data_IF_232639086539
#
_entry.id   IF_232639086539
#
_cell.length_a   1.000
_cell.length_b   1.000
_cell.length_c   1.000
_cell.angle_alpha   90.00
_cell.angle_beta   90.00
_cell.angle_gamma   90.00
#
_symmetry.space_group_name_H-M   'P 1'
#
loop_
_entity.id
_entity.type
_entity.pdbx_description
1 polymer ?
#
# COMPACT_ATOMS: atom_id res chain seq x y z
N UNK A 1 21.29 -13.75 -18.51
CA UNK A 1 20.03 -13.04 -18.08
C UNK A 1 20.22 -12.42 -16.84
N UNK A 2 19.27 -11.54 -16.40
CA UNK A 2 19.38 -10.74 -15.30
C UNK A 2 19.29 -11.75 -14.08
N UNK A 3 18.45 -13.01 -14.33
CA UNK A 3 18.42 -13.60 -13.25
C UNK A 3 19.63 -15.02 -13.29
N UNK A 4 20.18 -15.51 -12.67
CA UNK A 4 21.07 -16.39 -12.47
C UNK A 4 20.34 -18.09 -12.20
N UNK A 5 19.34 -17.62 -11.43
CA UNK A 5 18.37 -19.23 -11.03
C UNK A 5 17.96 -19.57 -12.28
N UNK A 6 17.31 -18.69 -13.01
CA UNK A 6 16.76 -19.28 -14.14
C UNK A 6 16.96 -20.07 -15.02
N UNK A 7 16.64 -21.58 -14.69
CA UNK A 7 17.20 -23.01 -15.50
C UNK A 7 15.49 -23.07 -16.87
N UNK A 8 15.58 -22.75 -17.70
CA UNK A 8 14.39 -22.94 -18.96
C UNK A 8 15.47 -23.28 -19.81
N UNK A 9 14.51 -24.48 -20.29
CA UNK A 9 15.57 -24.62 -22.08
C UNK A 9 14.92 -23.56 -22.73
N UNK A 10 13.55 -23.47 -22.61
CA UNK A 10 12.93 -22.25 -24.25
C UNK A 10 12.16 -20.93 -23.11
N UNK A 11 12.23 -20.17 -24.10
CA UNK A 11 11.11 -19.25 -23.56
C UNK A 11 9.95 -19.06 -25.15
N UNK A 12 8.47 -18.67 -24.46
CA UNK A 12 7.56 -19.04 -25.42
C UNK A 12 7.47 -17.66 -25.85
N UNK A 13 6.97 -16.92 -27.13
CA UNK A 13 6.72 -15.29 -27.47
C UNK A 13 5.54 -15.22 -26.91
N UNK A 14 5.40 -13.88 -26.62
CA UNK A 14 4.03 -13.14 -26.27
C UNK A 14 3.22 -12.71 -27.30
N UNK A 15 2.50 -13.51 -28.35
CA UNK A 15 2.24 -12.85 -29.00
C UNK A 15 0.46 -11.62 -29.34
N UNK A 16 -0.09 -11.73 -27.81
CA UNK A 16 -1.02 -11.15 -27.61
C UNK A 16 -1.00 -9.38 -27.81
N UNK A 17 -2.31 -9.11 -28.32
CA UNK A 17 -1.60 -7.07 -28.63
C UNK A 17 -1.84 -6.78 -27.61
N UNK A 18 -2.86 -6.91 -26.48
CA UNK A 18 -2.99 -5.79 -25.22
C UNK A 18 -2.33 -6.62 -24.15
N UNK A 19 -1.26 -7.20 -24.40
CA UNK A 19 -0.08 -8.09 -23.38
C UNK A 19 0.31 -6.57 -22.38
N UNK A 20 0.88 -5.65 -23.16
CA UNK A 20 1.58 -4.55 -22.24
C UNK A 20 0.54 -4.21 -21.71
N UNK A 21 -0.60 -3.90 -21.76
CA UNK A 21 -1.34 -3.53 -20.74
C UNK A 21 -1.61 -4.20 -19.78
N UNK A 22 -1.81 -6.00 -20.10
CA UNK A 22 -1.95 -6.57 -18.52
C UNK A 22 -1.07 -6.76 -17.93
N UNK A 23 0.65 -6.28 -18.21
CA UNK A 23 1.91 -6.74 -17.67
C UNK A 23 2.07 -5.34 -16.97
N UNK A 24 1.47 -4.07 -17.43
CA UNK A 24 1.82 -2.74 -16.83
C UNK A 24 1.43 -2.68 -16.12
N UNK A 25 -0.65 -3.12 -15.65
CA UNK A 25 -1.15 -3.40 -14.70
C UNK A 25 -0.98 -4.50 -13.40
N UNK A 26 0.08 -5.19 -14.02
CA UNK A 26 0.57 -6.01 -13.07
C UNK A 26 1.71 -5.64 -11.83
N UNK A 27 2.56 -4.87 -12.94
CA UNK A 27 3.51 -4.24 -12.37
C UNK A 27 3.27 -3.15 -11.24
N UNK A 28 2.16 -2.21 -11.97
CA UNK A 28 1.62 -1.15 -11.12
C UNK A 28 1.14 -1.90 -9.86
N UNK A 29 0.16 -3.00 -9.68
CA UNK A 29 -0.29 -3.15 -8.63
C UNK A 29 -0.21 -2.82 -7.22
N UNK A 30 1.41 -2.70 -7.20
CA UNK A 30 1.82 -2.30 -5.84
C UNK A 30 2.05 -1.20 -5.70
N UNK A 31 1.74 -0.27 -6.20
CA UNK A 31 1.70 1.33 -6.19
C UNK A 31 0.35 1.82 -5.67
N UNK A 32 -0.03 2.13 -4.72
CA UNK A 32 -1.38 2.95 -4.06
C UNK A 32 -0.61 4.28 -4.86
N UNK A 33 -1.33 5.21 -5.22
CA UNK A 33 -0.99 6.47 -4.81
C UNK A 33 -2.40 7.04 -4.19
N UNK A 34 -3.00 6.53 -3.34
CA UNK A 34 -4.07 6.33 -2.15
C UNK A 34 -3.87 6.31 -0.88
N UNK A 35 -3.90 7.02 0.25
CA UNK A 35 -3.25 6.54 1.42
C UNK A 35 -4.32 6.98 2.65
N UNK A 36 -4.29 5.89 3.76
CA UNK A 36 -5.53 6.41 4.72
C UNK A 36 -4.44 5.94 6.15
N UNK A 37 -4.61 6.86 6.98
CA UNK A 37 -4.02 7.28 8.70
C UNK A 37 -5.02 7.38 9.10
N UNK A 38 -5.04 6.36 10.90
CA UNK A 38 -5.51 6.88 11.44
C UNK A 38 -4.65 8.11 12.60
N UNK A 39 -5.66 8.95 13.37
CA UNK A 39 -5.38 9.98 14.11
C UNK A 39 -5.79 9.84 15.49
N UNK A 40 -5.02 9.64 16.46
CA UNK A 40 -5.34 9.40 17.62
C UNK A 40 -5.11 10.75 18.45
N UNK A 41 -6.27 10.88 19.42
CA UNK A 41 -6.24 12.18 20.38
C UNK A 41 -6.03 11.56 21.69
N UNK A 42 -4.14 11.75 22.42
CA UNK A 42 -4.10 10.73 23.97
C UNK A 42 -3.85 12.54 24.27
N UNK A 43 -4.89 12.31 25.71
CA UNK A 43 -4.92 13.76 26.78
C UNK A 43 -4.36 13.53 27.70
N UNK A 44 -3.42 14.46 28.59
CA UNK A 44 -2.80 14.30 29.71
C UNK A 44 -2.93 13.19 30.63
N UNK A 45 -2.43 11.76 31.14
CA UNK A 45 -2.87 11.06 31.56
C UNK A 45 -3.61 9.46 31.39
N UNK A 46 -3.69 9.62 30.16
CA UNK A 46 -4.55 8.84 29.25
C UNK A 46 -3.58 7.50 28.70
N UNK A 47 -3.48 6.49 29.33
CA UNK A 47 -2.79 5.27 29.25
C UNK A 47 -3.30 4.20 28.47
N UNK A 48 -4.89 4.33 28.35
CA UNK A 48 -5.31 2.90 27.86
C UNK A 48 -6.05 3.11 26.68
N UNK A 49 -6.00 2.10 25.80
CA UNK A 49 -6.94 2.45 24.39
C UNK A 49 -7.98 2.89 24.85
N UNK A 50 -9.04 2.53 25.86
CA UNK A 50 -10.43 2.84 25.74
C UNK A 50 -9.97 4.43 26.07
N UNK A 51 -9.47 4.71 27.11
CA UNK A 51 -9.77 6.26 27.41
C UNK A 51 -9.00 6.74 26.14
N UNK A 52 -8.28 6.45 25.23
CA UNK A 52 -7.57 7.63 23.89
C UNK A 52 -8.87 7.45 22.85
N UNK A 53 -9.69 6.06 23.13
CA UNK A 53 -10.60 6.18 21.98
C UNK A 53 -12.16 6.47 21.88
N UNK A 54 -12.05 6.77 23.59
CA UNK A 54 -13.39 7.38 23.84
C UNK A 54 -13.27 8.71 24.45
N UNK A 55 -12.10 9.77 23.86
CA UNK A 55 -12.36 11.11 23.54
C UNK A 55 -13.58 12.06 22.81
N UNK A 56 -14.21 12.43 23.08
CA UNK A 56 -15.34 13.07 22.39
C UNK A 56 -14.96 14.82 21.91
N UNK A 57 -14.43 15.23 22.92
CA UNK A 57 -13.65 16.62 22.71
C UNK A 57 -12.66 16.82 22.18
N UNK A 58 -12.00 18.05 21.60
CA UNK A 58 -11.02 18.38 20.74
C UNK A 58 -10.67 19.76 20.97
N UNK A 59 -9.43 19.77 21.63
CA UNK A 59 -8.90 20.96 22.14
C UNK A 59 -8.54 21.78 21.29
N UNK A 60 -8.52 23.13 21.35
CA UNK A 60 -7.96 24.09 20.01
C UNK A 60 -6.69 23.75 19.63
N UNK A 61 -5.35 23.19 20.12
CA UNK A 61 -4.21 22.62 19.97
C UNK A 61 -4.21 21.80 18.82
N UNK A 62 -5.45 21.04 19.30
CA UNK A 62 -5.63 19.35 18.43
C UNK A 62 -6.60 19.89 17.21
N UNK A 63 -7.19 20.59 17.50
CA UNK A 63 -7.94 21.49 15.92
C UNK A 63 -6.71 22.34 15.21
N UNK A 64 -5.94 22.95 15.73
CA UNK A 64 -4.76 23.49 14.84
C UNK A 64 -3.82 22.63 14.28
N UNK A 65 -3.81 21.46 15.23
CA UNK A 65 -2.40 20.28 14.05
C UNK A 65 -3.93 19.69 12.93
N UNK A 66 -4.83 19.60 13.54
CA UNK A 66 -5.80 18.67 12.36
C UNK A 66 -5.96 19.99 11.13
N UNK A 67 -5.37 20.80 10.97
CA UNK A 67 -5.63 22.09 9.73
C UNK A 67 -4.22 21.78 9.42
N UNK A 68 -3.20 21.87 10.01
CA UNK A 68 -1.59 21.57 9.72
C UNK A 68 -1.67 20.03 8.49
N UNK A 69 -2.74 18.94 9.48
CA UNK A 69 -2.75 17.42 8.54
C UNK A 69 -3.47 17.97 6.98
N UNK A 70 -4.73 18.53 7.10
CA UNK A 70 -5.42 18.90 5.69
C UNK A 70 -6.70 19.86 6.18
N UNK A 71 -7.41 19.55 5.17
CA UNK A 71 -8.55 20.20 5.06
C UNK A 71 -9.86 19.63 5.57
N UNK A 72 -10.54 20.01 6.83
CA UNK A 72 -11.76 19.39 7.00
C UNK A 72 -13.01 19.35 5.99
N UNK A 73 -13.04 18.22 5.69
CA UNK A 73 -14.31 17.86 4.32
C UNK A 73 -15.66 17.36 4.74
N UNK A 74 -16.90 17.72 4.24
CA UNK A 74 -17.91 16.87 4.46
C UNK A 74 -18.08 15.27 3.87
N UNK A 75 -18.16 14.42 4.53
CA UNK A 75 -18.31 13.13 3.99
C UNK A 75 -19.67 12.71 3.69
N UNK A 76 -20.75 13.70 3.52
CA UNK A 76 -22.20 13.67 2.65
C UNK A 76 -21.31 13.67 1.44
N UNK A 77 -21.50 13.26 0.08
CA UNK A 77 -21.36 13.63 -1.27
C UNK A 77 -19.93 14.14 -1.55
N UNK A 78 -19.04 13.46 -0.74
CA UNK A 78 -17.36 13.52 -0.97
C UNK A 78 -17.36 12.63 -2.04
N UNK A 79 -16.18 13.31 -3.19
CA UNK A 79 -15.86 12.69 -4.24
C UNK A 79 -14.73 12.05 -4.58
N UNK A 80 -14.21 12.55 -3.47
CA UNK A 80 -12.42 12.18 -3.55
C UNK A 80 -11.99 10.78 -2.73
N UNK A 81 -10.97 10.41 -2.68
CA UNK A 81 -10.91 9.06 -1.95
C UNK A 81 -11.44 8.99 -0.60
N UNK A 82 -12.62 8.36 -0.29
CA UNK A 82 -13.01 8.37 1.14
C UNK A 82 -12.32 7.25 2.11
N UNK A 83 -11.28 6.85 1.89
CA UNK A 83 -10.43 5.51 2.87
C UNK A 83 -11.17 4.52 3.26
N UNK A 84 -12.49 4.38 3.19
CA UNK A 84 -14.04 3.06 3.88
C UNK A 84 -14.45 4.12 4.41
N UNK A 85 -14.63 5.00 4.63
CA UNK A 85 -15.82 6.32 5.62
C UNK A 85 -16.90 6.30 4.48
N UNK A 86 -17.98 6.32 5.14
CA UNK A 86 -19.36 6.40 4.40
C UNK A 86 -19.70 7.64 4.24
N UNK A 87 -20.05 7.49 2.83
CA UNK A 87 -20.25 9.15 1.57
C UNK A 87 -21.47 9.48 1.65
N UNK A 88 -22.66 8.73 1.86
CA UNK A 88 -24.12 8.74 1.62
C UNK A 88 -24.82 8.25 2.89
N UNK A 89 -24.52 7.53 4.26
CA UNK A 89 -25.74 7.38 4.84
C UNK A 89 -24.98 8.09 6.52
N UNK A 90 -23.52 8.85 6.22
CA UNK A 90 -23.40 9.22 8.08
C UNK A 90 -22.72 8.47 8.70
N UNK A 91 -22.53 7.28 8.55
CA UNK A 91 -22.44 6.28 9.62
C UNK A 91 -21.46 6.33 10.00
N UNK A 92 -19.71 6.69 9.87
CA UNK A 92 -19.06 6.98 10.20
C UNK A 92 -18.23 8.39 10.29
N UNK A 93 -19.44 9.28 10.87
CA UNK A 93 -19.48 10.82 11.07
C UNK A 93 -19.65 11.24 10.03
N UNK A 94 -19.81 12.89 10.34
CA UNK A 94 -20.26 13.88 9.07
C UNK A 94 -19.18 14.65 8.71
N UNK A 95 -18.24 14.35 9.02
CA UNK A 95 -16.77 15.22 8.69
C UNK A 95 -15.44 14.52 8.48
N UNK A 96 -14.36 14.66 7.87
CA UNK A 96 -13.26 13.76 7.93
C UNK A 96 -11.67 14.62 7.53
N UNK A 97 -10.74 14.49 8.30
CA UNK A 97 -9.61 15.83 7.54
C UNK A 97 -8.80 14.39 6.20
N UNK A 98 -8.66 15.45 5.36
CA UNK A 98 -8.42 15.40 4.06
C UNK A 98 -7.47 16.26 3.28
N UNK A 99 -6.55 15.71 2.65
CA UNK A 99 -5.53 16.21 1.60
C UNK A 99 -5.22 15.78 0.60
N UNK A 100 -4.97 16.51 -0.39
CA UNK A 100 -4.25 16.15 -1.43
C UNK A 100 -2.48 16.20 -1.50
N UNK A 101 -1.35 15.18 -1.71
CA UNK A 101 0.09 15.77 -1.69
C UNK A 101 0.66 14.99 -2.19
N UNK A 102 1.78 16.02 -2.98
CA UNK A 102 1.90 15.58 -4.76
C UNK A 102 1.38 15.00 -4.98
N UNK A 103 0.15 14.88 -5.66
CA UNK A 103 -0.89 13.91 -6.52
C UNK A 103 -1.40 13.03 -5.47
N UNK A 104 -0.91 12.81 -4.60
CA UNK A 104 -1.75 11.56 -3.85
C UNK A 104 -3.17 11.76 -2.64
N UNK A 105 -3.87 11.10 -2.88
CA UNK A 105 -4.91 11.65 -2.01
C UNK A 105 -4.29 10.90 -0.55
N UNK A 106 -4.73 11.64 0.78
CA UNK A 106 -4.25 10.96 2.29
C UNK A 106 -5.92 11.64 2.52
N UNK A 107 -7.07 10.07 3.01
CA UNK A 107 -8.13 10.27 4.36
C UNK A 107 -7.52 9.72 5.89
N UNK A 108 -8.03 11.18 6.48
CA UNK A 108 -7.60 10.74 8.32
C UNK A 108 -8.71 10.34 8.91
N UNK A 109 -8.55 9.06 9.46
CA UNK A 109 -9.22 8.91 10.32
C UNK A 109 -9.39 9.05 11.65
N UNK A 110 -9.62 10.45 11.76
CA UNK A 110 -9.61 11.24 13.57
C UNK A 110 -10.62 9.97 14.18
N UNK A 111 -10.27 10.22 15.50
CA UNK A 111 -10.56 9.26 16.45
C UNK A 111 -12.07 10.28 16.79
N UNK A 112 -12.16 11.51 17.38
CA UNK A 112 -12.71 12.27 17.56
C UNK A 112 -14.12 12.60 16.37
N UNK A 113 -13.92 12.25 15.24
CA UNK A 113 -14.33 12.50 14.23
C UNK A 113 -15.10 11.41 14.17
N UNK A 114 -14.83 10.28 14.23
CA UNK A 114 -16.06 8.97 14.46
C UNK A 114 -16.82 9.19 15.37
N UNK A 115 -18.13 8.30 15.15
CA UNK A 115 -19.31 8.36 16.14
C UNK A 115 -18.53 7.58 17.33
N UNK A 116 -19.28 8.13 18.31
CA UNK A 116 -19.09 7.25 19.79
C UNK A 116 -20.10 6.56 20.24
N UNK A 117 -20.14 5.87 20.92
CA UNK A 117 -20.95 4.99 21.35
C UNK A 117 -21.08 4.72 23.04
N UNK A 118 -22.08 4.83 23.34
CA UNK A 118 -22.25 5.00 24.45
C UNK A 118 -22.46 3.95 25.14
N UNK A 119 -21.80 3.01 26.15
CA UNK A 119 -21.46 2.16 26.72
C UNK A 119 -20.88 0.82 26.02
N UNK A 120 -19.60 1.44 24.85
CA UNK A 120 -18.99 0.68 24.13
C UNK A 120 -17.50 0.90 24.41
N UNK A 121 -16.91 0.24 25.16
CA UNK A 121 -15.90 0.68 26.24
C UNK A 121 -14.40 0.37 24.84
N UNK A 122 -14.75 -0.52 24.30
CA UNK A 122 -13.31 -0.64 23.14
C UNK A 122 -14.00 0.19 22.25
N UNK A 123 -15.17 1.07 22.08
CA UNK A 123 -15.18 2.02 20.98
C UNK A 123 -14.61 1.39 19.41
N UNK A 124 -15.88 0.18 19.37
CA UNK A 124 -15.72 -0.38 17.40
C UNK A 124 -15.83 0.52 16.48
N UNK A 125 -16.89 1.14 16.67
CA UNK A 125 -16.97 2.04 15.32
C UNK A 125 -15.77 2.95 14.97
N UNK A 126 -14.68 3.08 16.12
CA UNK A 126 -13.80 3.78 15.94
C UNK A 126 -12.74 3.21 15.40
N UNK A 127 -12.17 2.33 16.39
CA UNK A 127 -11.53 1.33 16.26
C UNK A 127 -11.08 0.17 15.02
N UNK A 128 -12.45 -0.32 14.09
CA UNK A 128 -12.37 -0.43 13.24
C UNK A 128 -12.14 -0.19 11.90
N UNK A 129 -11.83 1.29 11.63
CA UNK A 129 -11.36 2.14 11.08
C UNK A 129 -9.76 2.85 11.31
N UNK A 130 -9.30 3.11 12.51
CA UNK A 130 -8.06 3.32 12.85
C UNK A 130 -7.40 1.74 13.02
N UNK A 131 -7.88 1.00 14.02
CA UNK A 131 -7.15 -0.01 14.08
C UNK A 131 -7.07 -1.30 12.82
N UNK A 132 -7.66 -0.37 11.90
CA UNK A 132 -7.15 -1.32 10.34
C UNK A 132 -6.32 -0.31 9.25
N UNK A 133 -5.92 0.59 9.83
CA UNK A 133 -4.96 1.30 9.31
C UNK A 133 -3.35 0.73 9.54
N UNK A 134 -2.52 1.00 8.82
CA UNK A 134 -1.48 0.43 8.57
C UNK A 134 0.00 1.29 9.48
N UNK A 135 -0.85 2.91 9.15
CA UNK A 135 0.29 3.72 10.29
C UNK A 135 -0.59 4.83 10.91
N UNK A 136 -0.33 5.13 12.30
CA UNK A 136 -1.45 6.00 12.94
C UNK A 136 -0.09 7.15 13.39
N UNK A 137 -1.32 8.53 13.33
CA UNK A 137 -0.47 9.99 14.15
C UNK A 137 -1.26 9.78 15.62
N UNK A 138 -0.19 10.37 16.71
CA UNK A 138 -0.71 10.49 17.88
C UNK A 138 -0.20 12.13 18.08
N UNK A 139 -1.33 12.79 18.62
CA UNK A 139 -1.48 13.92 19.13
C UNK A 139 -1.64 13.51 20.71
N UNK A 140 -0.64 14.45 21.61
CA UNK A 140 -0.27 14.26 22.61
C UNK A 140 -0.84 15.24 23.26
N UNK A 141 -1.33 15.82 24.71
CA UNK A 141 -1.29 16.50 25.24
C UNK A 141 -0.42 15.91 26.81
N UNK A 142 -0.05 17.38 27.40
CA UNK A 142 0.81 16.53 28.52
C UNK A 142 2.17 16.00 28.40
N UNK A 143 2.47 15.25 28.54
CA UNK A 143 4.08 14.47 29.25
C UNK A 143 3.67 12.97 28.83
N UNK A 144 2.54 12.36 28.88
CA UNK A 144 2.45 11.09 28.97
C UNK A 144 2.69 10.27 27.47
N UNK A 145 3.49 9.43 27.83
CA UNK A 145 4.35 8.45 27.27
C UNK A 145 3.25 7.69 25.92
N UNK A 146 3.63 6.82 25.11
CA UNK A 146 3.01 6.58 24.36
C UNK A 146 4.05 4.89 23.91
N UNK A 147 3.11 4.14 23.88
CA UNK A 147 3.61 2.74 23.31
C UNK A 147 2.93 1.94 22.58
N UNK A 148 3.34 1.75 21.58
CA UNK A 148 3.25 1.30 20.15
C UNK A 148 1.78 0.07 20.62
N UNK A 149 2.12 -0.35 21.70
CA UNK A 149 1.09 -1.78 21.82
C UNK A 149 0.00 -1.39 22.84
N UNK A 150 -0.15 0.25 22.91
CA UNK A 150 -1.56 1.08 24.13
C UNK A 150 -2.75 0.41 22.86
N UNK A 151 -2.14 0.22 21.60
CA UNK A 151 -3.53 -0.02 20.51
C UNK A 151 -3.43 -1.03 20.23
N UNK A 152 -4.15 -2.27 20.88
CA UNK A 152 -4.37 -3.46 20.07
C UNK A 152 -4.61 -3.44 18.91
N UNK A 153 -3.86 -3.79 17.79
CA UNK A 153 -4.31 -4.27 16.15
C UNK A 153 -3.36 -4.60 15.94
N UNK A 154 -4.17 -6.12 14.70
CA UNK A 154 -3.21 -6.35 13.25
C UNK A 154 -2.48 -5.63 12.18
N UNK A 155 -3.09 -4.58 12.28
CA UNK A 155 -2.55 -3.88 10.97
C UNK A 155 -1.88 -2.59 11.76
N UNK A 156 -2.21 -2.07 12.26
CA UNK A 156 -1.05 -1.35 13.00
C UNK A 156 0.29 -0.94 13.07
N UNK A 157 1.40 -0.77 12.61
CA UNK A 157 2.60 -1.07 12.73
C UNK A 157 3.58 0.19 12.92
N UNK A 158 3.37 1.16 12.75
CA UNK A 158 4.20 2.20 13.32
C UNK A 158 3.16 3.43 14.07
N UNK A 159 3.34 4.61 14.46
CA UNK A 159 3.26 4.92 15.12
C UNK A 159 3.87 6.68 14.69
N UNK A 160 3.05 7.98 14.62
CA UNK A 160 4.39 8.94 14.44
C UNK A 160 3.53 10.08 15.79
N UNK A 161 4.17 10.07 16.86
CA UNK A 161 3.80 11.00 17.61
C UNK A 161 4.50 12.33 17.89
N UNK A 162 3.32 13.50 17.84
CA UNK A 162 3.40 14.64 17.68
C UNK A 162 2.92 15.38 19.06
N UNK A 163 3.83 16.38 19.36
CA UNK A 163 3.08 17.09 20.55
C UNK A 163 3.82 18.67 20.62
N UNK A 164 3.02 19.65 21.19
CA UNK A 164 3.09 20.66 21.28
C UNK A 164 4.14 21.06 22.07
N UNK A 165 5.05 21.48 22.20
CA UNK A 165 5.99 22.62 23.32
C UNK A 165 6.30 23.70 23.14
N UNK A 166 6.13 24.39 24.25
CA UNK A 166 6.07 25.98 24.79
C UNK A 166 7.71 26.78 24.47
N UNK A 167 8.19 27.07 24.03
CA UNK A 167 9.54 27.75 24.26
C UNK A 167 9.35 29.08 24.38
N UNK A 168 10.47 29.50 25.58
CA UNK A 168 10.32 30.74 26.09
C UNK A 168 12.03 30.92 26.27
N UNK A 169 12.04 32.27 25.43
CA UNK A 169 13.64 32.88 25.64
C UNK A 169 13.92 33.03 26.92
N UNK A 170 15.28 32.67 27.86
CA UNK A 170 15.72 32.92 28.64
C UNK A 170 15.38 34.25 29.47
N UNK A 171 14.50 35.03 30.02
CA UNK A 171 14.44 36.43 30.77
C UNK A 171 12.92 37.18 29.89
N UNK A 172 12.78 35.94 28.70
CA UNK A 172 11.63 37.33 27.97
C UNK A 172 10.29 36.93 28.42
N UNK A 173 9.31 38.06 27.84
CA UNK A 173 7.68 37.90 27.82
C UNK A 173 7.10 36.96 26.82
N UNK A 174 8.15 36.75 25.41
CA UNK A 174 7.13 36.24 24.38
C UNK A 174 7.84 34.61 24.39
N UNK A 175 7.11 33.83 24.03
CA UNK A 175 6.51 32.43 23.81
C UNK A 175 6.20 32.19 22.33
N UNK A 176 7.01 31.44 22.26
CA UNK A 176 6.95 30.79 20.66
C UNK A 176 6.70 29.14 20.84
N UNK A 177 5.41 28.71 19.98
CA UNK A 177 5.18 26.96 19.57
C UNK A 177 6.24 26.45 18.79
N UNK A 178 6.45 25.33 19.19
CA UNK A 178 7.06 24.65 18.17
C UNK A 178 6.26 22.90 18.40
N UNK A 179 6.35 21.88 17.37
CA UNK A 179 6.09 20.36 17.47
C UNK A 179 7.16 19.56 17.71
N UNK A 180 7.00 18.57 18.71
CA UNK A 180 7.92 18.04 19.28
C UNK A 180 7.29 16.45 18.23
N UNK A 181 8.63 15.73 17.23
CA UNK A 181 8.01 14.77 16.74
C UNK A 181 8.75 13.28 17.09
N UNK A 182 7.75 12.15 17.27
CA UNK A 182 8.90 11.03 17.50
C UNK A 182 8.26 10.17 16.84
N UNK A 183 8.88 8.55 16.41
CA UNK A 183 8.16 7.66 15.63
C UNK A 183 8.44 6.60 16.65
N UNK A 184 7.55 5.92 16.92
CA UNK A 184 7.42 4.51 17.50
C UNK A 184 7.03 3.49 16.21
N UNK A 185 7.66 2.29 16.11
CA UNK A 185 7.15 1.41 15.40
C UNK A 185 7.65 -0.54 16.06
N UNK A 186 6.71 -0.89 15.05
CA UNK A 186 6.99 -2.69 15.59
C UNK A 186 8.60 -3.29 14.91
N UNK A 187 9.07 -3.98 15.66
CA UNK A 187 10.76 -4.13 15.61
C UNK A 187 11.09 -4.70 14.27
N UNK A 188 10.12 -5.49 13.44
CA UNK A 188 10.11 -5.64 12.24
C UNK A 188 10.20 -4.69 10.45
N UNK A 189 9.67 -3.44 11.28
CA UNK A 189 9.41 -2.20 10.24
C UNK A 189 10.84 -1.98 10.62
N UNK A 190 11.52 -1.91 8.65
CA UNK A 190 13.14 -1.33 8.31
C UNK A 190 12.53 0.24 8.69
N UNK A 191 13.80 0.80 9.14
CA UNK A 191 14.03 2.48 9.37
C UNK A 191 13.25 3.12 7.75
N UNK A 192 12.65 4.21 8.02
CA UNK A 192 12.19 4.99 7.20
C UNK A 192 12.18 6.76 7.00
N UNK A 193 12.55 7.77 6.14
CA UNK A 193 12.68 8.69 5.91
C UNK A 193 11.75 9.43 6.10
N UNK A 194 11.72 11.00 6.14
CA UNK A 194 12.92 11.99 6.36
C UNK A 194 13.28 11.68 7.31
N UNK A 195 14.84 11.72 7.90
CA UNK A 195 15.50 11.51 9.24
C UNK A 195 14.76 12.59 9.99
N UNK A 196 14.62 11.99 11.43
CA UNK A 196 14.29 13.40 12.38
C UNK A 196 15.19 14.34 13.37
N UNK A 197 15.29 15.73 12.64
CA UNK A 197 16.22 15.96 13.45
C UNK A 197 16.69 16.00 14.50
N UNK A 198 17.84 16.61 15.16
CA UNK A 198 18.31 16.25 16.58
C UNK A 198 18.58 17.73 16.75
N UNK A 199 17.91 18.93 17.83
CA UNK A 199 16.85 18.16 18.36
C UNK A 199 15.42 17.65 17.40
N UNK A 200 14.41 17.14 18.10
CA UNK A 200 13.39 16.70 16.90
C UNK A 200 12.18 17.78 17.08
N UNK A 201 12.40 18.97 16.73
CA UNK A 201 12.02 20.02 17.00
C UNK A 201 11.39 20.42 15.47
N UNK A 202 10.17 21.03 15.14
CA UNK A 202 9.86 21.13 14.25
C UNK A 202 9.05 23.04 14.18
N UNK A 203 9.44 24.00 13.19
CA UNK A 203 8.21 24.76 12.82
C UNK A 203 7.19 24.81 12.40
N UNK A 204 7.49 24.31 10.90
CA UNK A 204 6.86 23.58 9.98
C UNK A 204 6.79 22.73 9.79
N UNK A 205 5.38 21.98 10.56
CA UNK A 205 5.74 20.43 10.03
C UNK A 205 4.91 19.39 9.17
N UNK A 206 4.43 20.50 8.10
CA UNK A 206 3.72 19.34 7.31
C UNK A 206 4.25 18.95 6.11
N UNK A 207 4.65 18.90 5.69
CA UNK A 207 5.71 18.65 4.91
C UNK A 207 6.50 16.87 4.77
N UNK A 208 7.58 17.74 6.28
CA UNK A 208 7.41 16.47 7.05
C UNK A 208 7.27 15.26 7.56
N UNK A 209 5.67 15.68 8.33
CA UNK A 209 5.13 15.10 8.64
C UNK A 209 4.42 14.10 7.01
N UNK A 210 3.55 14.42 6.25
CA UNK A 210 3.05 13.76 5.34
C UNK A 210 4.18 12.68 4.85
N UNK A 211 5.21 13.68 4.27
CA UNK A 211 6.48 12.20 4.00
C UNK A 211 6.64 11.42 4.58
N UNK A 212 7.00 11.46 5.82
CA UNK A 212 7.57 10.65 6.68
C UNK A 212 5.85 9.42 7.10
N UNK A 213 4.74 9.68 7.06
CA UNK A 213 3.99 8.95 6.61
C UNK A 213 4.02 7.91 6.00
N UNK A 214 3.56 8.82 4.60
CA UNK A 214 3.86 7.95 3.38
C UNK A 214 5.11 6.69 3.48
N UNK A 215 6.26 6.97 4.01
CA UNK A 215 7.16 6.31 3.81
C UNK A 215 7.59 5.19 5.09
N UNK A 216 6.74 5.63 5.97
CA UNK A 216 6.35 4.81 7.11
C UNK A 216 5.48 3.25 6.83
N UNK A 217 4.41 3.75 5.91
CA UNK A 217 4.03 2.64 5.11
C UNK A 217 4.22 2.43 4.37
N UNK A 218 4.76 2.37 3.00
CA UNK A 218 5.72 1.85 2.59
C UNK A 218 6.85 1.00 3.47
N UNK A 219 7.33 1.27 4.12
CA UNK A 219 7.95 0.32 5.07
C UNK A 219 7.73 -0.48 5.81
N UNK A 220 6.22 -0.18 6.30
CA UNK A 220 5.37 -1.21 7.00
C UNK A 220 5.21 -2.61 6.21
N UNK A 221 4.95 -2.02 4.64
CA UNK A 221 4.81 -3.90 3.91
C UNK A 221 5.84 -4.31 3.70
N UNK A 222 7.42 -4.03 4.10
CA UNK A 222 8.76 -4.58 4.64
C UNK A 222 8.28 -5.86 5.89
N UNK A 223 7.55 -5.49 6.21
CA UNK A 223 7.38 -6.02 7.80
C UNK A 223 6.66 -8.04 7.72
N UNK A 224 7.30 -8.58 8.56
CA UNK A 224 6.93 -10.31 8.03
C UNK A 224 5.77 -10.63 7.60
N UNK A 225 4.64 -9.86 8.39
CA UNK A 225 3.11 -10.18 8.34
C UNK A 225 2.31 -9.70 6.66
N UNK A 226 2.89 -8.66 6.94
CA UNK A 226 2.59 -7.97 5.53
C UNK A 226 3.27 -8.39 4.05
N UNK A 227 4.49 -8.40 4.45
CA UNK A 227 5.56 -9.13 3.24
C UNK A 227 5.35 -10.79 2.91
N UNK A 228 4.51 -11.24 3.58
CA UNK A 228 4.54 -12.57 3.24
C UNK A 228 2.78 -12.66 2.50
N UNK A 229 2.22 -11.79 2.64
CA UNK A 229 0.83 -11.32 2.49
C UNK A 229 1.02 -11.36 1.05
N UNK A 230 1.78 -9.98 0.74
CA UNK A 230 1.73 -9.23 -0.44
C UNK A 230 2.55 -10.48 -1.64
N UNK A 231 3.82 -11.14 -1.06
CA UNK A 231 4.48 -12.20 -1.94
C UNK A 231 3.18 -13.23 -2.28
N UNK A 232 2.17 -13.76 -1.56
CA UNK A 232 1.21 -14.56 -1.59
C UNK A 232 0.40 -14.14 -3.29
N UNK A 233 -0.11 -12.94 -2.80
CA UNK A 233 -0.98 -12.13 -3.99
C UNK A 233 -0.16 -12.05 -5.09
N UNK A 234 1.01 -11.50 -5.06
CA UNK A 234 2.00 -11.74 -6.16
C UNK A 234 1.77 -12.98 -6.91
N UNK A 235 2.17 -13.57 -6.37
CA UNK A 235 2.18 -15.06 -6.87
C UNK A 235 0.96 -15.84 -7.12
N UNK A 236 -0.14 -15.43 -7.28
CA UNK A 236 -0.99 -16.01 -7.45
C UNK A 236 -1.79 -14.67 -8.86
N UNK A 237 -1.56 -13.27 -8.49
CA UNK A 237 -1.31 -12.80 -9.75
C UNK A 237 -0.80 -12.82 -10.67
N UNK A 238 0.61 -13.16 -10.45
CA UNK A 238 1.67 -13.73 -11.83
C UNK A 238 1.19 -14.42 -12.26
N UNK A 239 0.45 -15.96 -11.62
CA UNK A 239 -0.03 -17.43 -12.09
C UNK A 239 -1.65 -16.89 -13.34
N UNK A 240 -2.00 -16.19 -12.75
CA UNK A 240 -3.10 -15.79 -13.63
C UNK A 240 -2.98 -14.98 -15.09
N UNK A 241 -1.76 -14.10 -15.02
CA UNK A 241 -1.01 -12.95 -15.86
C UNK A 241 -0.88 -14.01 -17.16
N UNK A 242 0.33 -14.90 -16.12
CA UNK A 242 0.98 -16.29 -17.32
C UNK A 242 0.01 -17.06 -17.71
N UNK A 243 -1.38 -17.22 -17.04
CA UNK A 243 -1.84 -18.08 -18.04
C UNK A 243 -2.50 -17.34 -19.21
N UNK A 244 -3.34 -16.32 -18.43
CA UNK A 244 -3.89 -15.04 -19.76
C UNK A 244 -3.15 -14.70 -20.87
N UNK A 245 -2.16 -14.60 -20.74
CA UNK A 245 -1.20 -14.03 -21.94
C UNK A 245 -1.36 -15.27 -22.52
N UNK A 246 -0.36 -16.75 -22.11
CA UNK A 246 -0.44 -18.11 -22.70
C UNK A 246 -1.61 -18.58 -23.82
N UNK A 247 -2.72 -18.59 -23.16
CA UNK A 247 -3.73 -18.66 -23.72
C UNK A 247 -4.18 -17.83 -24.92
N UNK A 248 -4.29 -16.50 -24.64
CA UNK A 248 -4.72 -15.53 -26.09
C UNK A 248 -3.60 -15.47 -27.29
N UNK A 249 -2.00 -16.00 -26.58
CA UNK A 249 -1.36 -16.17 -27.62
C UNK A 249 -1.32 -17.05 -28.20
N UNK A 250 -1.65 -18.27 -27.92
CA UNK A 250 -1.98 -19.66 -28.37
C UNK A 250 -3.20 -19.25 -29.76
N UNK A 251 -3.99 -18.69 -29.19
CA UNK A 251 -5.29 -18.32 -29.81
C UNK A 251 -4.81 -17.26 -31.46
N UNK A 252 -3.78 -16.45 -30.95
CA UNK A 252 -3.18 -15.60 -32.25
C UNK A 252 -2.29 -15.92 -32.93
N UNK A 253 -1.83 -17.46 -32.47
CA UNK A 253 -1.59 -18.31 -33.23
C UNK A 253 -1.60 -19.08 -34.22
N UNK A 254 -3.34 -19.69 -34.35
CA UNK A 254 -4.49 -19.94 -34.53
C UNK A 254 -4.20 -21.66 -34.34
N UNK A 255 -3.90 -21.74 -32.79
CA UNK A 255 -4.14 -22.85 -32.17
C UNK A 255 -5.32 -22.94 -31.66
N UNK A 256 -6.43 -23.54 -32.47
CA UNK A 256 -7.94 -23.27 -32.41
C UNK A 256 -8.72 -24.28 -31.08
N UNK A 257 -7.74 -25.11 -30.45
CA UNK A 257 -7.80 -26.24 -29.82
C UNK A 257 -8.05 -25.58 -27.88
N UNK A 258 -7.78 -24.12 -27.41
CA UNK A 258 -7.90 -23.27 -26.48
C UNK A 258 -9.08 -22.27 -26.60
N UNK A 259 -9.74 -22.29 -27.60
CA UNK A 259 -10.65 -20.86 -28.14
C UNK A 259 -11.92 -21.42 -27.12
N UNK A 260 -12.44 -20.17 -26.20
CA UNK A 260 -13.80 -20.44 -25.10
C UNK A 260 -14.45 -20.10 -26.67
N UNK A 261 -15.71 -21.03 -26.58
CA UNK A 261 -16.55 -21.36 -27.68
C UNK A 261 -17.27 -20.40 -28.07
N UNK A 262 -16.94 -19.69 -29.44
CA UNK A 262 -17.67 -18.62 -30.23
C UNK A 262 -19.33 -18.20 -30.28
N UNK A 263 -19.73 -18.16 -29.80
CA UNK A 263 -21.12 -17.56 -29.95
C UNK A 263 -21.55 -17.82 -31.20
N UNK A 264 -22.62 -18.86 -31.29
CA UNK A 264 -23.58 -18.61 -32.70
C UNK A 264 -24.39 -17.73 -32.14
N UNK A 265 -24.89 -16.90 -33.63
CA UNK A 265 -25.72 -15.91 -33.44
C UNK A 265 -27.46 -16.50 -33.31
N UNK A 266 -27.95 -16.27 -31.80
CA UNK A 266 -29.42 -16.56 -31.88
C UNK A 266 -29.58 -15.08 -30.90
N UNK A 267 -30.78 -14.26 -31.20
CA UNK A 267 -31.10 -12.97 -31.14
C UNK A 267 -31.87 -13.28 -29.55
N UNK A 268 -31.35 -13.09 -28.43
CA UNK A 268 -31.51 -12.29 -27.08
C UNK A 268 -31.13 -12.60 -25.99
N UNK A 269 -31.25 -11.19 -25.59
CA UNK A 269 -30.60 -10.92 -23.77
C UNK A 269 -29.08 -11.10 -23.59
N UNK A 270 -29.01 -9.21 -23.47
CA UNK A 270 -27.48 -9.42 -22.16
C UNK A 270 -27.52 -10.41 -20.86
N UNK A 271 -26.03 -11.00 -21.38
CA UNK A 271 -25.98 -11.21 -19.69
C UNK A 271 -24.22 -11.33 -19.93
N UNK A 272 -23.82 -10.45 -18.82
CA UNK A 272 -22.14 -10.42 -18.53
C UNK A 272 -22.13 -11.28 -17.19
N UNK A 273 -21.18 -11.97 -17.99
CA UNK A 273 -20.58 -13.30 -17.37
C UNK A 273 -19.56 -13.73 -17.95
N UNK A 274 -18.46 -13.11 -18.54
CA UNK A 274 -17.32 -13.44 -18.66
C UNK A 274 -16.02 -12.40 -18.04
N UNK A 275 -15.90 -12.75 -16.61
CA UNK A 275 -14.85 -11.46 -16.08
C UNK A 275 -13.47 -12.00 -16.65
N UNK A 276 -12.95 -10.97 -17.04
CA UNK A 276 -11.17 -11.15 -17.98
C UNK A 276 -10.62 -10.98 -16.61
N UNK A 277 -9.27 -11.16 -17.16
CA UNK A 277 -8.15 -11.35 -15.88
C UNK A 277 -8.13 -9.87 -15.79
N UNK A 278 -8.67 -8.64 -16.03
CA UNK A 278 -8.83 -7.29 -15.20
C UNK A 278 -9.67 -7.10 -14.53
N UNK A 279 -11.14 -7.93 -14.55
CA UNK A 279 -11.95 -8.06 -13.61
C UNK A 279 -11.53 -8.84 -12.30
N UNK A 280 -11.46 -9.83 -12.44
CA UNK A 280 -10.37 -10.75 -11.31
C UNK A 280 -9.68 -10.10 -10.36
N UNK A 281 -8.51 -9.21 -11.42
CA UNK A 281 -7.17 -8.67 -10.99
C UNK A 281 -7.98 -7.18 -9.99
N UNK A 282 -8.87 -6.28 -11.09
CA UNK A 282 -9.41 -5.18 -9.94
C UNK A 282 -10.22 -5.62 -8.83
N UNK A 283 -10.71 -7.29 -8.46
CA UNK A 283 -11.24 -7.87 -7.53
C UNK A 283 -10.29 -7.95 -6.53
N UNK A 284 -9.31 -8.46 -6.65
CA UNK A 284 -8.23 -8.71 -6.21
C UNK A 284 -7.68 -7.81 -5.34
N UNK A 285 -7.32 -6.51 -5.96
CA UNK A 285 -7.23 -5.69 -5.43
C UNK A 285 -7.86 -4.63 -4.46
N UNK A 286 -8.89 -4.57 -4.91
CA UNK A 286 -9.91 -4.06 -4.14
C UNK A 286 -9.97 -4.50 -2.87
N UNK A 287 -9.95 -6.00 -2.50
CA UNK A 287 -9.70 -6.58 -1.08
C UNK A 287 -8.45 -6.03 -0.76
N UNK A 288 -7.66 -5.57 -1.13
CA UNK A 288 -6.59 -4.36 -0.65
C UNK A 288 -6.65 -3.34 0.31
N UNK A 289 -7.51 -2.55 -0.34
CA UNK A 289 -8.33 -1.36 -0.31
C UNK A 289 -9.79 -1.28 0.58
N UNK A 290 -10.49 -2.37 0.88
CA UNK A 290 -11.62 -2.65 1.57
C UNK A 290 -10.63 -3.50 2.61
N UNK A 291 -10.16 -3.23 3.90
CA UNK A 291 -9.63 -4.10 4.91
C UNK A 291 -10.28 -5.85 5.28
N UNK A 292 -9.23 -5.96 5.60
CA UNK A 292 -8.82 -7.81 5.35
C UNK A 292 -10.10 -8.20 6.30
N UNK A 293 -11.54 -8.39 5.90
CA UNK A 293 -12.65 -8.45 6.77
C UNK A 293 -12.73 -10.44 6.90
N UNK A 294 -11.73 -11.34 6.38
CA UNK A 294 -11.77 -12.62 6.08
C UNK A 294 -11.18 -13.50 7.20
N UNK A 295 -10.58 -12.53 8.11
CA UNK A 295 -9.61 -13.17 9.50
C UNK A 295 -10.55 -13.22 10.56
N UNK A 296 -11.51 -12.58 10.64
CA UNK A 296 -12.58 -12.66 12.71
C UNK A 296 -13.41 -13.09 12.87
N UNK A 297 -14.48 -15.01 12.05
CA UNK A 297 -15.06 -15.43 12.72
C UNK A 297 -14.13 -16.87 13.27
N UNK A 298 -14.52 -17.05 14.84
CA UNK A 298 -14.31 -18.27 15.10
C UNK A 298 -15.69 -19.26 15.04
N UNK A 299 -15.62 -20.17 14.13
CA UNK A 299 -16.43 -21.08 13.83
C UNK A 299 -16.28 -22.22 15.14
N UNK A 300 -17.07 -22.09 16.23
CA UNK A 300 -17.85 -23.20 17.31
C UNK A 300 -17.39 -24.48 16.77
N UNK A 301 -16.90 -25.29 17.02
CA UNK A 301 -17.33 -26.69 16.46
C UNK A 301 -16.91 -27.60 18.18
N UNK A 302 -18.02 -28.51 18.10
CA UNK A 302 -17.59 -29.14 19.82
C UNK A 302 -17.20 -30.57 19.09
N UNK A 303 -16.74 -31.07 19.93
CA UNK A 303 -15.77 -32.37 19.50
C UNK A 303 -15.61 -33.55 19.05
N UNK A 304 -15.22 -34.27 18.59
CA UNK A 304 -14.61 -35.30 18.81
C UNK A 304 -12.75 -36.50 18.32
N UNK A 305 -12.76 -37.01 19.05
CA UNK A 305 -11.06 -37.22 19.02
C UNK A 305 -10.87 -38.24 17.85
N UNK A 306 -9.99 -38.61 17.35
CA UNK A 306 -9.27 -39.82 16.55
C UNK A 306 -8.15 -40.02 15.76
N UNK A 307 -7.64 -40.16 15.48
CA UNK A 307 -6.16 -40.54 14.52
C UNK A 307 -6.12 -39.97 13.20
N UNK A 308 -4.47 -39.58 12.86
CA UNK A 308 -3.72 -39.17 12.39
C UNK A 308 -2.91 -40.11 11.45
N UNK A 309 -3.06 -39.51 9.95
CA UNK A 309 -2.23 -40.06 9.08
C UNK A 309 -1.39 -38.87 8.56
N UNK A 310 -0.07 -39.66 8.46
CA UNK A 310 1.23 -38.68 8.06
C UNK A 310 0.96 -38.33 6.39
N UNK A 311 0.83 -37.71 5.99
CA UNK A 311 0.63 -37.57 4.16
C UNK A 311 2.25 -36.61 3.97
N UNK A 312 3.36 -36.72 3.65
CA UNK A 312 4.02 -36.35 3.28
C UNK A 312 3.81 -35.11 1.81
N UNK A 313 3.54 -33.90 1.40
CA UNK A 313 3.27 -33.11 0.36
C UNK A 313 4.31 -32.99 0.15
N UNK A 314 5.43 -33.27 -1.35
CA UNK A 314 6.61 -32.86 -1.76
C UNK A 314 5.90 -32.01 -3.04
N UNK A 315 5.68 -30.48 -2.49
CA UNK A 315 5.80 -29.62 -3.89
C UNK A 315 6.91 -29.38 -4.37
N UNK A 316 6.48 -29.72 -5.47
CA UNK A 316 7.07 -29.44 -6.74
C UNK A 316 7.45 -28.02 -7.20
N UNK A 317 8.53 -27.75 -7.24
CA UNK A 317 8.82 -26.18 -7.95
C UNK A 317 8.82 -26.56 -9.39
N UNK A 318 8.20 -25.09 -9.69
CA UNK A 318 8.55 -25.09 -10.94
C UNK A 318 8.56 -23.51 -11.18
N UNK A 319 9.32 -22.82 -12.18
CA UNK A 319 10.13 -21.62 -12.29
C UNK A 319 9.68 -21.16 -14.12
N UNK A 320 9.22 -19.93 -14.05
CA UNK A 320 8.97 -19.26 -14.89
C UNK A 320 9.21 -17.96 -15.46
N UNK A 321 9.46 -17.83 -16.10
CA UNK A 321 9.92 -16.05 -17.17
C UNK A 321 9.61 -16.16 -18.11
N UNK A 322 9.56 -14.56 -18.34
CA UNK A 322 9.01 -13.89 -19.39
C UNK A 322 10.23 -12.90 -19.85
N UNK A 323 10.08 -12.39 -20.98
CA UNK A 323 11.17 -11.47 -21.72
C UNK A 323 10.50 -10.81 -22.83
N UNK A 324 10.42 -9.42 -22.76
CA UNK A 324 9.75 -9.10 -23.64
C UNK A 324 10.45 -8.04 -24.90
N UNK A 325 10.00 -8.38 -25.84
CA UNK A 325 10.73 -7.66 -27.46
C UNK A 325 9.16 -7.12 -28.17
N UNK A 326 9.22 -5.57 -28.06
CA UNK A 326 8.84 -5.57 -29.26
C UNK A 326 9.76 -4.62 -30.48
N UNK A 327 9.16 -4.82 -31.68
CA UNK A 327 9.15 -3.90 -33.16
C UNK A 327 9.01 -2.96 -33.48
N UNK A 328 9.26 -2.04 -33.40
CA UNK A 328 8.91 -0.52 -33.69
C UNK A 328 8.80 -0.17 -34.77
N UNK A 329 8.07 -0.11 -36.07
CA UNK A 329 8.46 0.27 -37.43
C UNK A 329 8.44 1.72 -37.22
N UNK A 330 9.74 1.89 -37.70
CA UNK A 330 10.48 3.39 -37.92
C UNK A 330 9.46 3.67 -39.56
N UNK A 331 9.20 4.71 -39.52
CA UNK A 331 8.72 5.24 -41.01
C UNK A 331 9.20 5.26 -42.49
N UNK A 332 10.63 4.63 -42.24
CA UNK A 332 11.95 4.96 -43.60
C UNK A 332 12.48 4.02 -43.78
N UNK A 333 11.65 2.35 -43.61
CA UNK A 333 11.93 1.21 -44.68
C UNK A 333 13.76 0.99 -44.13
N UNK A 334 14.02 1.08 -43.09
CA UNK A 334 15.04 0.60 -42.19
C UNK A 334 14.88 -0.12 -41.16
N UNK A 335 15.14 -1.41 -41.04
CA UNK A 335 15.07 -2.05 -39.51
C UNK A 335 16.18 -1.62 -38.88
N UNK A 336 15.91 -0.69 -37.71
CA UNK A 336 16.71 -0.47 -36.50
C UNK A 336 15.83 -1.44 -35.52
N UNK A 337 17.41 -1.93 -35.10
CA UNK A 337 17.25 -3.08 -33.44
C UNK A 337 17.15 -1.49 -32.76
N UNK A 338 16.04 -0.96 -32.07
CA UNK A 338 15.75 -0.19 -30.91
C UNK A 338 15.79 -1.06 -29.52
N UNK A 339 17.07 -1.45 -29.15
CA UNK A 339 16.67 -2.24 -27.81
C UNK A 339 16.11 -0.77 -26.64
N UNK A 340 15.19 -1.20 -25.88
CA UNK A 340 14.83 -0.87 -24.40
C UNK A 340 13.82 -1.95 -23.83
N UNK A 341 13.93 -1.94 -22.30
CA UNK A 341 13.39 -2.50 -21.10
C UNK A 341 13.33 -4.00 -21.06
N UNK A 342 14.32 -4.23 -20.75
CA UNK A 342 13.95 -5.99 -19.29
C UNK A 342 13.90 -5.55 -18.84
N UNK A 343 12.40 -5.82 -18.32
CA UNK A 343 11.77 -6.12 -17.08
C UNK A 343 11.65 -7.69 -16.91
N UNK A 344 12.09 -7.83 -16.00
CA UNK A 344 12.61 -9.38 -15.34
C UNK A 344 11.68 -9.21 -14.27
N UNK A 345 10.61 -9.83 -14.49
CA UNK A 345 9.97 -10.99 -13.18
C UNK A 345 10.59 -11.60 -11.70
N UNK A 346 10.96 -11.14 -11.14
CA UNK A 346 11.99 -11.93 -9.94
C UNK A 346 11.56 -12.67 -9.13
N UNK A 347 10.73 -13.93 -8.39
CA UNK A 347 10.63 -13.94 -7.44
C UNK A 347 11.39 -14.00 -6.39
N UNK A 348 11.37 -12.69 -5.31
CA UNK A 348 12.11 -12.86 -4.52
C UNK A 348 12.76 -13.41 -3.65
N UNK A 349 13.47 -14.50 -3.45
CA UNK A 349 14.00 -14.68 -2.59
C UNK A 349 14.73 -13.94 -1.49
N UNK A 350 14.64 -14.17 0.37
CA UNK A 350 15.05 -12.57 0.82
C UNK A 350 16.41 -12.92 1.04
N UNK A 351 16.55 -11.82 0.75
CA UNK A 351 17.66 -10.61 0.83
C UNK A 351 17.58 -9.89 -0.89
N UNK A 352 17.71 -8.18 -0.32
CA UNK A 352 18.36 -7.32 -1.45
C UNK A 352 18.07 -7.08 -2.55
N UNK A 353 17.18 -5.98 -3.44
CA UNK A 353 16.72 -5.63 -3.87
C UNK A 353 17.38 -4.52 -4.38
N UNK A 354 18.28 -4.36 -5.07
CA UNK A 354 19.11 -3.15 -5.73
C UNK A 354 18.51 -2.90 -7.21
N UNK A 355 17.83 -1.75 -7.55
CA UNK A 355 17.21 -1.18 -8.82
C UNK A 355 18.11 -0.23 -9.74
N UNK A 356 18.90 -0.24 -10.01
CA UNK A 356 19.73 0.38 -10.66
C UNK A 356 19.52 1.06 -12.18
N UNK A 357 19.00 2.04 -12.34
CA UNK A 357 18.78 2.67 -13.78
C UNK A 357 20.03 3.27 -14.23
N UNK A 358 20.28 3.08 -15.76
CA UNK A 358 21.64 3.49 -16.18
C UNK A 358 21.00 3.38 -17.87
N UNK A 359 20.44 4.72 -18.26
CA UNK A 359 20.37 5.13 -19.52
C UNK A 359 21.86 5.40 -20.29
N UNK A 360 21.93 5.03 -21.00
CA UNK A 360 23.13 5.75 -22.38
C UNK A 360 22.34 5.68 -23.48
N UNK A 361 22.37 6.39 -24.21
CA UNK A 361 22.44 6.55 -25.98
C UNK A 361 23.73 6.21 -26.18
N UNK A 362 24.14 5.39 -27.44
CA UNK A 362 25.17 5.08 -27.94
C UNK A 362 24.88 5.38 -29.82
N UNK A 363 25.19 6.38 -30.03
CA UNK A 363 25.69 6.99 -31.22
C UNK A 363 26.87 6.12 -31.39
N UNK A 364 26.86 4.95 -32.78
CA UNK A 364 28.07 4.58 -33.58
C UNK A 364 28.76 5.93 -34.54
N UNK A 365 29.54 6.58 -33.03
CA UNK A 365 30.99 7.01 -33.78
C UNK A 365 31.65 7.72 -32.80
N UNK A 366 32.92 7.08 -32.40
CA UNK A 366 33.64 7.49 -31.31
C UNK A 366 33.70 7.37 -29.93
N UNK A 367 34.68 6.53 -29.14
CA UNK A 367 35.10 6.02 -27.66
C UNK A 367 35.27 7.29 -26.95
N UNK A 368 34.73 6.99 -26.16
CA UNK A 368 35.66 7.99 -24.89
C UNK A 368 34.77 7.54 -24.08
N UNK A 369 35.78 6.50 -22.11
CA UNK A 369 34.51 6.08 -21.08
C UNK A 369 35.37 6.81 -20.25
N UNK A 370 34.33 7.71 -19.50
CA UNK A 370 34.81 8.23 -18.04
C UNK A 370 33.71 7.90 -17.47
N UNK A 371 34.20 7.17 -16.02
CA UNK A 371 33.55 6.44 -15.23
C UNK A 371 33.72 7.35 -13.82
N UNK A 372 32.31 8.06 -13.35
CA UNK A 372 32.55 8.54 -12.33
C UNK A 372 31.99 8.04 -11.19
N UNK A 373 32.56 7.37 -10.02
CA UNK A 373 32.38 7.14 -8.73
C UNK A 373 31.50 8.01 -7.57
N UNK A 374 30.44 7.49 -7.61
CA UNK A 374 30.06 8.69 -6.39
C UNK A 374 29.63 7.25 -5.28
N UNK A 375 30.79 7.26 -3.63
CA UNK A 375 30.06 7.13 -2.98
C UNK A 375 29.32 7.45 -2.02
N UNK A 376 28.52 6.19 -1.44
CA UNK A 376 27.45 6.01 -0.05
C UNK A 376 28.80 5.27 0.57
#
# INVERSE_FOLDING_TARGET
>A
MLCDKVSVPKFNVVCYLKAPDLITAFDEHRVSPNFKFGVLYQKEGQLTEEDILSNREESEEFKEFLSILGETVQLQGFTGFRGGLDVCHAQTGSEAVYTSFHGREIMFHVSTKLPYTDGDPQQLQRKRHIGNDIVALVYQEGNTPFLCDVIKSHFLHSFLVVRRIQRGEKGGTIFFFSQKVSVTARDDVPPFGPVIPDPPIFTELREFLLTKLINAEISCYKAEQFNKLELRTRSSLLESLKTELFTRSQCMMGDSSLAPASTSEGVRGGSEGSGGFIENFKRAIRVRSHSFETLGVPRKISGNSSQKPKVTLQIGCSCSSVTFYNYINCKNNKRQLCRLLTVSIYKASKRSVQVVSRSQCHNLSTKKRSASVVEL
#
